data_IF_804023220587
#
_entry.id   IF_804023220587
#
_cell.length_a   1.000
_cell.length_b   1.000
_cell.length_c   1.000
_cell.angle_alpha   90.00
_cell.angle_beta   90.00
_cell.angle_gamma   90.00
#
_symmetry.space_group_name_H-M   'P 1'
#
loop_
_entity.id
_entity.type
_entity.pdbx_description
1 polymer ?
#
# COMPACT_ATOMS: atom_id res chain seq x y z
N UNK A 1 22.06 -8.44 2.70
CA UNK A 1 21.07 -9.17 3.87
C UNK A 1 21.07 -8.37 4.61
N UNK A 2 19.71 -7.59 5.09
CA UNK A 2 19.35 -6.89 6.38
C UNK A 2 19.35 -7.60 7.77
N UNK A 3 19.92 -6.92 8.67
CA UNK A 3 20.33 -7.15 9.85
C UNK A 3 19.07 -6.78 11.01
N UNK A 4 18.24 -5.97 10.34
CA UNK A 4 17.00 -5.24 11.30
C UNK A 4 15.44 -6.23 10.68
N UNK A 5 14.84 -6.26 11.82
CA UNK A 5 13.67 -6.99 11.51
C UNK A 5 12.63 -6.06 11.22
N UNK A 6 11.30 -6.10 10.68
CA UNK A 6 10.74 -5.21 10.72
C UNK A 6 9.22 -5.39 11.17
N UNK A 7 8.13 -4.96 11.90
CA UNK A 7 6.79 -5.57 11.83
C UNK A 7 5.89 -4.78 11.32
N UNK A 8 4.88 -4.69 10.51
CA UNK A 8 4.17 -4.09 10.25
C UNK A 8 2.75 -4.68 10.54
N UNK A 9 1.78 -3.60 11.26
CA UNK A 9 0.89 -3.57 11.96
C UNK A 9 -0.38 -1.97 11.68
N UNK A 10 -1.49 -2.88 12.02
CA UNK A 10 -2.83 -1.51 12.09
C UNK A 10 -2.79 -0.83 10.94
N UNK A 11 -3.14 -1.44 9.99
CA UNK A 11 -3.64 -0.90 9.02
C UNK A 11 -5.05 -0.48 9.19
N UNK A 12 -4.83 1.20 8.66
CA UNK A 12 -6.56 1.76 9.04
C UNK A 12 -6.52 2.85 7.58
N UNK A 13 -7.58 2.40 6.74
CA UNK A 13 -8.08 3.07 5.38
C UNK A 13 -9.05 4.18 5.70
N UNK A 14 -8.58 5.59 5.66
CA UNK A 14 -9.52 6.56 5.97
C UNK A 14 -9.89 7.44 4.82
N UNK A 15 -11.05 6.92 3.83
CA UNK A 15 -12.02 7.45 3.16
C UNK A 15 -12.32 9.12 3.14
N UNK A 16 -11.52 9.76 2.27
CA UNK A 16 -11.76 11.55 2.94
C UNK A 16 -12.72 11.50 1.63
N UNK A 17 -12.58 11.38 0.00
CA UNK A 17 -13.76 10.98 -0.58
C UNK A 17 -13.85 10.28 -1.72
N UNK A 18 -14.55 10.59 -2.78
CA UNK A 18 -14.54 9.09 -3.59
C UNK A 18 -13.55 8.45 -3.79
N UNK A 19 -12.55 9.22 -4.04
CA UNK A 19 -11.06 8.53 -4.64
C UNK A 19 -10.00 9.01 -3.76
N UNK A 20 -9.67 9.72 -2.83
CA UNK A 20 -8.83 10.12 -1.93
C UNK A 20 -8.55 9.61 -0.30
N UNK A 21 -8.16 8.68 -0.24
CA UNK A 21 -7.92 7.47 0.96
C UNK A 21 -6.76 7.54 1.12
N UNK A 22 -6.22 8.02 2.65
CA UNK A 22 -5.30 7.60 3.76
C UNK A 22 -4.92 6.71 4.07
N UNK A 23 -3.98 5.92 4.09
CA UNK A 23 -3.39 4.63 4.27
C UNK A 23 -2.60 4.72 5.53
N UNK A 24 -2.78 4.26 6.72
CA UNK A 24 -2.03 4.71 8.35
C UNK A 24 -1.97 3.23 8.57
N UNK A 25 -0.43 3.13 9.06
CA UNK A 25 0.11 1.78 9.45
C UNK A 25 1.25 1.74 10.45
N UNK A 26 1.76 0.71 11.60
CA UNK A 26 2.12 1.42 12.01
C UNK A 26 4.01 0.08 11.89
N UNK A 27 5.05 0.84 11.68
CA UNK A 27 6.05 -0.15 11.39
C UNK A 27 6.94 0.09 12.99
N UNK A 28 7.88 -1.30 12.95
CA UNK A 28 8.45 -1.64 13.70
C UNK A 28 9.44 -2.10 14.17
N UNK A 29 10.59 -1.43 14.75
CA UNK A 29 12.04 -2.35 14.60
C UNK A 29 12.33 -3.35 15.10
N UNK A 30 11.91 -4.50 15.03
CA UNK A 30 11.96 -5.94 16.17
C UNK A 30 13.98 -5.93 16.14
N UNK A 31 14.54 -5.48 15.15
CA UNK A 31 16.10 -5.65 15.24
C UNK A 31 16.80 -5.34 16.42
N UNK A 32 18.48 -5.71 16.22
CA UNK A 32 19.44 -4.96 17.44
C UNK A 32 19.61 -3.80 16.95
N UNK A 33 19.75 -3.14 15.70
CA UNK A 33 20.24 -2.06 15.07
C UNK A 33 18.38 -1.06 14.39
N UNK A 34 19.47 0.22 14.76
CA UNK A 34 18.72 1.02 13.68
C UNK A 34 18.89 0.59 12.25
N UNK A 35 18.13 1.21 11.65
CA UNK A 35 17.75 0.57 10.42
C UNK A 35 16.24 1.62 9.82
N UNK A 36 16.71 1.07 8.00
CA UNK A 36 15.37 1.61 7.13
C UNK A 36 14.43 0.70 6.89
N UNK A 37 13.67 0.81 6.33
CA UNK A 37 12.45 -0.02 5.22
C UNK A 37 11.66 0.85 4.61
N UNK A 38 11.65 0.41 3.18
CA UNK A 38 11.08 0.96 2.34
C UNK A 38 9.84 0.51 2.31
N UNK A 39 8.74 1.19 2.80
CA UNK A 39 7.16 0.25 3.14
C UNK A 39 6.53 0.87 1.75
N UNK A 40 6.23 0.22 0.96
CA UNK A 40 5.49 0.22 0.05
C UNK A 40 3.52 -0.33 -0.04
N UNK A 41 3.23 0.75 -0.94
CA UNK A 41 1.91 0.08 -1.62
C UNK A 41 1.23 -0.22 -2.65
N UNK A 42 0.78 -1.02 -2.64
CA UNK A 42 0.35 -1.74 -3.95
C UNK A 42 -0.99 -1.24 -4.04
N UNK A 43 -1.86 -1.35 -5.16
CA UNK A 43 -3.44 -1.52 -5.22
C UNK A 43 -3.78 -2.19 -6.14
N UNK A 44 -4.45 -3.15 -6.60
CA UNK A 44 -5.05 -4.04 -6.99
C UNK A 44 -6.85 -3.89 -7.43
N UNK A 45 -7.53 -3.88 -8.64
CA UNK A 45 -8.78 -3.87 -8.43
C UNK A 45 -9.25 -5.42 -9.01
N UNK A 46 -9.92 -5.95 -7.94
CA UNK A 46 -11.05 -7.37 -7.93
C UNK A 46 -12.16 -6.89 -8.97
N UNK A 47 -11.55 -8.01 -9.93
CA UNK A 47 -12.51 -8.33 -11.43
C UNK A 47 -12.74 -9.62 -10.72
N UNK A 48 -14.48 -9.63 -10.82
CA UNK A 48 -14.72 -11.42 -10.50
C UNK A 48 -14.33 -12.03 -11.67
N UNK A 49 -14.18 -11.63 -12.39
CA UNK A 49 -14.27 -12.55 -14.45
C UNK A 49 -12.56 -12.25 -13.97
N UNK A 50 -11.62 -12.25 -13.53
CA UNK A 50 -9.94 -12.48 -13.67
C UNK A 50 -9.75 -13.35 -12.52
N UNK A 51 -9.16 -14.24 -13.21
CA UNK A 51 -8.50 -15.58 -11.59
C UNK A 51 -7.53 -13.97 -10.90
N UNK A 52 -6.53 -13.41 -11.18
CA UNK A 52 -5.45 -13.19 -10.44
C UNK A 52 -5.46 -11.13 -10.77
N UNK A 53 -6.07 -10.26 -9.99
CA UNK A 53 -5.40 -8.98 -10.09
C UNK A 53 -4.31 -8.75 -9.94
N UNK A 54 -3.83 -8.13 -11.05
CA UNK A 54 -2.26 -7.10 -11.25
C UNK A 54 -2.70 -6.48 -9.83
N UNK A 55 -1.16 -6.46 -8.92
CA UNK A 55 -0.77 -5.69 -8.54
C UNK A 55 0.17 -4.29 -8.86
N UNK A 56 -0.49 -2.55 -8.82
CA UNK A 56 0.58 -2.29 -9.63
C UNK A 56 1.34 -1.06 -7.91
N UNK A 57 2.15 -1.10 -7.88
CA UNK A 57 2.76 -0.04 -7.24
C UNK A 57 2.62 1.34 -7.06
N UNK A 58 1.92 1.92 -5.81
CA UNK A 58 1.30 3.25 -6.61
C UNK A 58 1.83 4.55 -5.57
N UNK A 59 2.09 3.77 -4.31
CA UNK A 59 3.39 4.60 -2.98
C UNK A 59 4.18 3.93 -2.75
N UNK A 60 5.33 5.08 -1.96
CA UNK A 60 5.92 4.13 -1.32
C UNK A 60 6.45 5.06 -0.56
N UNK A 61 7.32 5.39 0.92
CA UNK A 61 8.42 5.65 1.29
C UNK A 61 9.79 4.96 2.32
N UNK A 62 10.22 6.08 2.25
CA UNK A 62 11.57 5.18 3.30
C UNK A 62 11.79 5.76 4.48
N UNK A 63 11.55 4.85 5.48
CA UNK A 63 11.38 5.18 7.16
C UNK A 63 12.94 4.31 7.65
N UNK A 64 13.49 5.26 8.05
CA UNK A 64 14.31 5.07 9.47
C UNK A 64 13.59 5.16 10.48
N UNK A 65 13.81 3.69 11.55
CA UNK A 65 13.11 3.12 12.73
C UNK A 65 14.80 2.94 13.63
N UNK A 66 15.02 3.55 15.04
CA UNK A 66 15.36 2.94 15.73
C UNK A 66 15.37 2.08 15.91
N UNK A 67 15.82 1.38 16.59
CA UNK A 67 15.76 0.19 17.32
C UNK A 67 14.76 -0.46 18.45
N UNK A 68 14.24 -1.18 18.27
CA UNK A 68 12.80 -1.18 19.72
C UNK A 68 11.85 -0.06 19.79
N UNK A 69 12.02 0.71 18.22
CA UNK A 69 11.33 1.85 18.16
C UNK A 69 9.90 1.71 17.25
N UNK A 70 8.77 1.85 17.27
CA UNK A 70 7.88 1.77 16.63
C UNK A 70 7.52 3.42 15.67
N UNK A 71 7.10 3.35 14.94
CA UNK A 71 6.70 4.66 14.23
C UNK A 71 5.22 4.50 13.30
N UNK A 72 4.74 5.84 12.91
CA UNK A 72 3.46 5.52 12.48
C UNK A 72 3.89 6.06 10.81
N UNK A 73 3.17 5.02 10.06
CA UNK A 73 3.37 5.49 8.77
C UNK A 73 2.00 6.05 7.90
N UNK A 74 2.14 6.87 7.15
CA UNK A 74 0.87 7.33 6.57
C UNK A 74 1.26 7.81 4.88
N UNK A 75 0.69 7.00 3.76
CA UNK A 75 0.63 7.53 2.53
C UNK A 75 -0.59 7.48 2.37
N UNK A 76 -0.61 8.56 1.15
CA UNK A 76 -2.21 8.96 0.90
C UNK A 76 -2.05 8.13 -0.53
N UNK A 77 -3.16 8.01 -0.85
CA UNK A 77 -3.76 7.19 -2.28
C UNK A 77 -4.70 8.30 -3.06
N UNK A 78 -4.65 9.01 -4.11
CA UNK A 78 -5.51 9.31 -5.04
C UNK A 78 -6.32 8.91 -6.18
N UNK A 79 -7.15 9.99 -7.00
CA UNK A 79 -7.83 9.24 -7.55
C UNK A 79 -6.93 8.71 -8.68
N UNK A 80 -5.55 9.16 -9.79
CA UNK A 80 -5.12 8.70 -10.20
C UNK A 80 -4.10 7.55 -9.69
N UNK A 81 -4.15 6.87 -8.44
CA UNK A 81 -3.65 6.12 -7.91
C UNK A 81 -4.69 4.49 -7.97
N UNK A 82 -6.04 4.84 -8.51
CA UNK A 82 -6.64 3.29 -8.85
C UNK A 82 -7.35 3.88 -10.45
N UNK A 83 -6.33 4.50 -11.43
CA UNK A 83 -6.71 4.63 -12.43
C UNK A 83 -5.76 3.72 -13.51
N UNK A 84 -6.37 3.31 -14.96
CA UNK A 84 -6.01 2.68 -15.48
C UNK A 84 -6.15 3.13 -16.88
N UNK A 85 -4.53 2.97 -17.79
CA UNK A 85 -4.69 3.48 -19.31
C UNK A 85 -5.98 2.77 -20.06
N UNK A 86 -6.74 3.36 -20.57
CA UNK A 86 -7.42 2.96 -21.69
C UNK A 86 -7.35 3.10 -22.93
N UNK A 87 -6.73 1.97 -23.89
CA UNK A 87 -6.34 2.34 -25.24
C UNK A 87 -7.49 3.06 -25.94
N UNK A 88 -8.54 2.37 -25.83
CA UNK A 88 -10.08 2.78 -26.89
C UNK A 88 -10.04 4.35 -26.70
N UNK A 89 -10.16 4.78 -25.27
CA UNK A 89 -10.58 5.85 -24.95
C UNK A 89 -9.29 7.07 -25.15
N UNK A 90 -7.54 6.58 -25.09
CA UNK A 90 -6.77 7.11 -25.25
C UNK A 90 -6.54 7.70 -23.82
N UNK A 91 -7.04 7.33 -22.75
CA UNK A 91 -7.15 8.49 -21.62
C UNK A 91 -7.32 7.76 -20.51
N UNK A 92 -6.72 7.91 -18.84
CA UNK A 92 -7.05 7.58 -17.91
C UNK A 92 -8.24 7.12 -17.61
N UNK A 93 -8.59 6.52 -16.89
CA UNK A 93 -10.04 6.10 -16.56
C UNK A 93 -10.08 5.40 -15.10
N UNK A 94 -10.81 5.70 -14.27
CA UNK A 94 -11.06 4.88 -12.87
C UNK A 94 -12.47 4.20 -12.78
N UNK A 95 -12.16 2.97 -12.50
CA UNK A 95 -13.66 1.99 -12.49
C UNK A 95 -14.06 2.48 -10.93
N UNK A 96 -15.59 1.61 -10.77
CA UNK A 96 -15.82 1.50 -9.69
C UNK A 96 -15.78 0.26 -9.40
N UNK A 97 -15.95 -0.12 -8.11
CA UNK A 97 -15.63 -1.14 -7.46
C UNK A 97 -14.75 -1.47 -6.32
N UNK A 98 -14.49 -2.72 -6.10
CA UNK A 98 -13.35 -3.52 -5.12
C UNK A 98 -12.03 -3.20 -5.44
N UNK A 99 -11.25 -2.53 -4.46
CA UNK A 99 -9.67 -2.43 -4.53
C UNK A 99 -9.21 -3.26 -3.59
N UNK A 100 -8.12 -3.68 -3.68
CA UNK A 100 -7.43 -4.29 -2.83
C UNK A 100 -6.27 -3.58 -2.59
N UNK A 101 -5.76 -2.97 -1.56
CA UNK A 101 -4.30 -2.22 -0.98
C UNK A 101 -3.99 -3.18 -0.18
N UNK A 102 -2.35 -3.50 -0.30
CA UNK A 102 -1.67 -4.16 -0.39
C UNK A 102 -0.54 -2.96 0.40
N UNK A 103 0.52 -3.50 1.58
CA UNK A 103 1.55 -3.01 2.28
C UNK A 103 2.33 -4.03 2.24
N UNK A 104 3.86 -3.50 2.12
CA UNK A 104 4.74 -4.64 2.28
C UNK A 104 5.92 -3.97 1.97
N UNK A 105 7.20 -4.61 2.22
CA UNK A 105 8.38 -4.61 1.80
C UNK A 105 8.82 -4.64 0.12
N UNK A 106 8.12 -5.35 -0.42
CA UNK A 106 8.21 -5.76 -1.95
C UNK A 106 6.84 -6.24 -2.18
N UNK A 107 6.54 -6.15 -3.54
CA UNK A 107 5.32 -7.10 -4.37
C UNK A 107 5.47 -8.90 -3.34
N UNK A 108 6.30 -9.37 -3.27
CA UNK A 108 6.26 -10.93 -2.60
C UNK A 108 5.96 -11.01 -0.60
N UNK A 109 6.53 -9.74 -0.38
CA UNK A 109 6.30 -9.92 0.73
C UNK A 109 5.12 -8.45 0.99
N UNK A 110 3.85 -9.17 1.24
CA UNK A 110 2.80 -8.50 1.57
C UNK A 110 2.49 -8.38 3.30
N UNK A 111 2.79 -8.12 3.97
CA UNK A 111 2.38 -7.67 5.29
C UNK A 111 0.92 -7.38 5.34
N UNK A 112 0.32 -6.45 4.54
CA UNK A 112 -1.16 -6.02 5.32
C UNK A 112 -1.81 -5.66 4.14
N UNK A 113 -3.13 -5.84 4.64
CA UNK A 113 -4.11 -6.03 3.32
C UNK A 113 -5.67 -5.20 3.54
N UNK A 114 -6.08 -4.98 2.65
CA UNK A 114 -6.87 -3.98 3.09
C UNK A 114 -8.08 -4.02 2.05
N UNK A 115 -9.59 -4.33 1.62
CA UNK A 115 -9.89 -4.16 1.10
C UNK A 115 -11.30 -2.65 0.80
N UNK A 116 -11.53 -2.12 0.04
CA UNK A 116 -11.98 -0.54 0.07
C UNK A 116 -13.10 -1.22 -1.24
N UNK A 117 -14.29 -0.45 -1.03
CA UNK A 117 -15.28 -0.02 -2.23
C UNK A 117 -15.51 1.19 -2.55
N UNK A 118 -14.99 1.69 -4.09
CA UNK A 118 -14.85 3.16 -4.46
C UNK A 118 -15.92 3.22 -5.42
#
# INVERSE_FOLDING_TARGET
MSYTNFSFSNLELNKKDDFNIDCKFKLKNLGKMDGSEVAQCYVSFSDAAKDEPLKSLQSFKKVFIKKDSEVEVKLSLNKRNFSYWDVEKKDWVVKSGKYTISIGSSSEHIELKEEVIL
#
